data_IF_145235178605
#
_entry.id   IF_145235178605
#
_cell.length_a   1.000
_cell.length_b   1.000
_cell.length_c   1.000
_cell.angle_alpha   90.00
_cell.angle_beta   90.00
_cell.angle_gamma   90.00
#
_symmetry.space_group_name_H-M   'P 1'
#
loop_
_entity.id
_entity.type
_entity.pdbx_description
1 polymer ?
#
# COMPACT_ATOMS: atom_id res chain seq x y z
N UNK A 1 -21.17 12.88 12.25
CA UNK A 1 -21.75 11.94 10.68
C UNK A 1 -22.82 11.24 10.55
N UNK A 2 -23.75 11.80 9.80
CA UNK A 2 -25.34 11.00 10.05
C UNK A 2 -25.30 9.92 9.25
N UNK A 3 -24.86 9.07 8.31
CA UNK A 3 -24.53 8.29 7.60
C UNK A 3 -23.18 8.00 7.19
N UNK A 4 -23.08 6.66 6.63
CA UNK A 4 -21.63 6.23 5.79
C UNK A 4 -21.11 7.21 5.04
N UNK A 5 -22.45 7.41 3.95
CA UNK A 5 -21.48 8.41 3.24
C UNK A 5 -21.36 10.42 3.40
N UNK A 6 -21.97 10.46 4.85
CA UNK A 6 -21.29 11.52 5.19
C UNK A 6 -20.02 11.26 5.63
N UNK A 7 -20.19 10.16 6.62
CA UNK A 7 -18.79 9.73 7.19
C UNK A 7 -17.23 9.55 6.01
N UNK A 8 -17.22 9.60 5.52
CA UNK A 8 -16.74 9.34 4.19
C UNK A 8 -16.36 10.31 3.16
N UNK A 9 -17.25 11.48 3.03
CA UNK A 9 -16.94 12.48 3.09
C UNK A 9 -16.19 13.51 3.81
N UNK A 10 -16.73 13.79 5.54
CA UNK A 10 -15.38 13.75 6.45
C UNK A 10 -14.59 13.30 6.33
N UNK A 11 -13.98 12.30 6.35
CA UNK A 11 -12.92 11.48 5.81
C UNK A 11 -11.67 12.04 4.79
N UNK A 12 -12.69 12.17 3.87
CA UNK A 12 -12.36 12.62 2.46
C UNK A 12 -11.59 14.15 2.72
N UNK A 13 -12.39 14.76 3.54
CA UNK A 13 -11.90 16.61 3.87
C UNK A 13 -11.02 16.66 4.56
N UNK A 14 -11.12 15.63 5.67
CA UNK A 14 -9.65 15.63 6.78
C UNK A 14 -8.35 15.39 5.83
N UNK A 15 -8.18 14.09 5.18
CA UNK A 15 -7.00 13.72 4.18
C UNK A 15 -6.96 14.66 3.26
N UNK A 16 -7.81 15.41 2.92
CA UNK A 16 -7.53 16.30 1.68
C UNK A 16 -7.12 17.89 2.36
N UNK A 17 -7.27 18.33 3.40
CA UNK A 17 -7.08 19.27 4.28
C UNK A 17 -5.68 19.08 4.75
N UNK A 18 -5.19 18.28 5.61
CA UNK A 18 -4.39 18.34 6.02
C UNK A 18 -2.94 17.90 5.52
N UNK A 19 -1.93 18.15 6.16
CA UNK A 19 -0.37 18.39 5.82
C UNK A 19 0.10 16.91 5.78
N UNK A 20 0.27 16.27 3.98
CA UNK A 20 1.12 14.58 4.16
C UNK A 20 -0.37 13.52 4.30
N UNK A 21 -1.62 13.95 4.26
CA UNK A 21 -3.02 13.76 4.32
C UNK A 21 -2.97 12.73 6.38
N UNK A 22 -2.07 13.62 6.80
CA UNK A 22 -1.80 12.63 8.30
C UNK A 22 -2.92 12.85 9.22
N UNK A 23 -3.87 13.85 8.73
CA UNK A 23 -5.31 14.49 9.56
C UNK A 23 -5.08 15.12 10.80
N UNK A 24 -3.93 14.89 11.12
CA UNK A 24 -3.34 15.99 12.53
C UNK A 24 -2.73 17.52 12.41
N UNK A 25 -2.57 17.78 11.36
CA UNK A 25 -1.82 19.01 11.15
C UNK A 25 -2.84 19.58 9.99
N UNK A 26 -3.11 20.68 9.93
CA UNK A 26 -3.74 21.24 8.90
C UNK A 26 -3.03 22.97 8.81
N UNK A 27 -1.96 22.91 8.85
CA UNK A 27 -1.14 24.35 8.47
C UNK A 27 -1.00 24.58 7.33
N UNK A 28 -1.49 24.92 6.68
CA UNK A 28 -0.97 25.06 4.80
C UNK A 28 -0.14 26.79 5.10
N UNK A 29 0.53 26.67 3.55
CA UNK A 29 1.26 27.96 3.62
C UNK A 29 0.04 29.01 3.20
N UNK A 30 0.39 30.46 3.65
CA UNK A 30 -0.50 31.41 3.21
C UNK A 30 -0.47 31.59 1.21
N UNK A 31 0.47 30.89 0.59
CA UNK A 31 0.62 31.01 -0.64
C UNK A 31 -0.15 29.88 -1.45
N UNK A 32 -0.73 28.82 -1.25
CA UNK A 32 -1.38 27.52 -1.61
C UNK A 32 -3.09 28.04 -1.77
N UNK A 33 -3.19 28.09 -3.36
CA UNK A 33 -4.63 28.05 -3.46
C UNK A 33 -4.95 26.85 -2.24
N UNK A 34 -6.82 27.34 -2.52
CA UNK A 34 -7.44 26.08 -1.66
C UNK A 34 -8.03 24.89 -2.29
N UNK A 35 -7.78 23.95 -1.58
CA UNK A 35 -7.76 22.18 -2.05
C UNK A 35 -9.24 22.25 -2.57
N UNK A 36 -9.57 22.12 -3.65
CA UNK A 36 -10.84 21.80 -4.89
C UNK A 36 -11.55 20.36 -3.71
N UNK A 37 -12.35 20.85 -3.02
CA UNK A 37 -13.10 19.33 -2.38
C UNK A 37 -13.66 18.84 -3.14
N UNK A 38 -14.67 19.78 -3.73
CA UNK A 38 -16.06 18.88 -4.47
C UNK A 38 -15.12 19.08 -5.80
N UNK A 39 -14.91 17.17 -6.10
CA UNK A 39 -14.40 16.39 -6.89
C UNK A 39 -15.38 15.77 -8.03
N UNK A 40 -15.01 15.84 -9.67
CA UNK A 40 -15.80 14.68 -10.03
C UNK A 40 -14.91 13.32 -9.59
N UNK A 41 -15.62 12.44 -9.30
CA UNK A 41 -15.46 11.37 -9.20
C UNK A 41 -16.11 9.79 -10.53
N UNK A 42 -16.37 10.66 -11.71
CA UNK A 42 -16.85 9.19 -12.32
C UNK A 42 -15.77 8.91 -13.06
N UNK A 43 -14.73 9.02 -13.10
CA UNK A 43 -13.57 8.57 -13.62
C UNK A 43 -13.30 7.30 -12.25
N UNK A 44 -13.34 7.40 -11.20
CA UNK A 44 -12.62 6.59 -10.37
C UNK A 44 -14.29 5.42 -9.83
N UNK A 45 -15.20 5.75 -10.50
CA UNK A 45 -16.25 5.31 -10.36
C UNK A 45 -16.52 4.31 -11.27
N UNK A 46 -16.01 4.71 -12.41
CA UNK A 46 -16.36 3.70 -13.97
C UNK A 46 -15.42 2.63 -13.68
N UNK A 47 -14.25 2.92 -13.38
CA UNK A 47 -12.32 1.91 -12.82
C UNK A 47 -13.38 1.40 -11.75
N UNK A 48 -13.92 1.46 -10.66
CA UNK A 48 -14.26 0.72 -9.42
C UNK A 48 -15.61 0.00 -9.65
N UNK A 49 -16.36 0.06 -10.59
CA UNK A 49 -17.76 -0.50 -10.94
C UNK A 49 -17.60 -2.13 -10.68
N UNK A 50 -16.77 -2.49 -11.38
CA UNK A 50 -16.21 -4.32 -11.31
C UNK A 50 -15.46 -4.53 -10.04
N UNK A 51 -15.13 -3.70 -8.89
CA UNK A 51 -14.43 -4.03 -7.71
C UNK A 51 -14.87 -4.35 -6.78
N UNK A 52 -14.83 -5.18 -6.49
CA UNK A 52 -15.48 -5.53 -4.91
C UNK A 52 -13.72 -5.50 -3.81
N UNK A 53 -15.02 -4.54 -2.42
CA UNK A 53 -13.91 -3.80 -1.94
C UNK A 53 -14.13 -4.37 -0.51
N UNK A 54 -12.77 -4.93 -0.07
CA UNK A 54 -13.40 -6.03 1.40
C UNK A 54 -12.29 -5.18 2.69
N UNK A 55 -12.68 -5.16 3.66
CA UNK A 55 -11.29 -4.67 5.51
C UNK A 55 -11.49 -5.88 5.59
N UNK A 56 -10.59 -7.00 5.22
CA UNK A 56 -10.22 -8.77 5.77
C UNK A 56 -8.64 -8.51 5.65
N UNK A 57 -8.29 -9.65 6.64
CA UNK A 57 -6.55 -9.79 6.46
C UNK A 57 -6.63 -10.23 5.37
N UNK A 58 -5.11 -10.15 5.00
CA UNK A 58 -4.19 -10.92 3.82
C UNK A 58 -4.35 -12.54 3.96
N UNK A 59 -4.33 -12.72 5.08
CA UNK A 59 -4.45 -14.37 5.23
C UNK A 59 -5.89 -14.88 4.63
N UNK A 60 -7.21 -13.75 4.73
CA UNK A 60 -8.37 -14.19 4.25
C UNK A 60 -8.56 -14.19 3.17
N UNK A 61 -8.18 -13.04 2.58
CA UNK A 61 -8.11 -12.93 1.22
C UNK A 61 -7.20 -14.12 0.41
N UNK A 62 -6.26 -14.44 0.65
CA UNK A 62 -5.43 -15.04 0.29
C UNK A 62 -5.78 -16.37 -0.08
N UNK A 63 -6.62 -16.96 0.98
CA UNK A 63 -6.98 -18.36 1.48
C UNK A 63 -8.54 -18.31 0.10
N UNK A 64 -9.85 -17.76 0.46
CA UNK A 64 -10.61 -17.10 -0.49
C UNK A 64 -10.67 -17.31 -1.83
N UNK A 65 -9.79 -16.63 -2.64
CA UNK A 65 -9.46 -16.04 -3.70
C UNK A 65 -8.31 -16.66 -4.31
N UNK A 66 -8.02 -18.21 -3.69
CA UNK A 66 -6.58 -18.74 -4.22
C UNK A 66 -6.98 -19.94 -5.06
N UNK A 67 -7.08 -19.84 -6.71
CA UNK A 67 -7.66 -20.38 -7.59
C UNK A 67 -6.47 -20.65 -8.49
N UNK A 68 -6.19 -21.32 -10.00
CA UNK A 68 -5.04 -21.37 -10.92
C UNK A 68 -4.97 -20.02 -11.69
N UNK A 69 -6.10 -19.52 -11.83
CA UNK A 69 -6.42 -18.17 -13.05
C UNK A 69 -6.17 -16.90 -11.75
N UNK A 70 -6.28 -17.10 -10.36
CA UNK A 70 -5.79 -15.84 -9.98
C UNK A 70 -4.38 -15.08 -10.49
N UNK A 71 -4.23 -13.82 -9.94
CA UNK A 71 -3.59 -13.13 -10.20
C UNK A 71 -3.81 -12.09 -8.84
N UNK A 72 -2.30 -12.36 -7.86
CA UNK A 72 -2.19 -11.24 -6.64
C UNK A 72 -1.52 -10.34 -6.92
N UNK A 73 -1.46 -8.75 -6.40
CA UNK A 73 -0.90 -8.06 -6.39
C UNK A 73 -0.62 -7.62 -5.32
N UNK A 74 0.24 -7.62 -4.77
CA UNK A 74 0.68 -7.58 -3.07
C UNK A 74 1.57 -6.47 -2.38
N UNK A 75 1.35 -5.55 -1.82
CA UNK A 75 2.29 -4.10 -1.72
C UNK A 75 1.83 -4.09 0.04
N UNK A 76 2.64 -5.07 1.18
CA UNK A 76 2.54 -4.92 2.62
C UNK A 76 3.48 -3.45 2.65
N UNK A 77 3.01 -3.69 4.47
CA UNK A 77 4.12 -2.87 4.94
C UNK A 77 5.74 -2.76 4.48
N UNK A 78 6.14 -2.32 4.20
CA UNK A 78 8.08 -2.38 3.87
C UNK A 78 8.57 -2.77 5.55
N UNK A 79 9.87 -3.84 5.31
CA UNK A 79 10.18 -3.97 6.66
C UNK A 79 11.50 -2.62 6.78
N UNK A 80 10.61 -2.01 8.42
CA UNK A 80 11.89 -0.66 9.09
C UNK A 80 10.68 0.18 8.39
N UNK A 81 9.40 0.41 8.23
CA UNK A 81 8.69 1.19 7.41
C UNK A 81 7.19 0.83 8.37
N UNK A 82 6.94 0.11 9.29
CA UNK A 82 5.86 -0.27 10.02
C UNK A 82 4.88 0.69 10.53
N UNK A 83 5.96 1.63 11.20
CA UNK A 83 5.41 2.65 11.90
C UNK A 83 4.52 4.34 10.92
N UNK A 84 4.70 4.05 9.42
CA UNK A 84 4.21 4.48 9.05
C UNK A 84 2.45 4.28 8.86
N UNK A 85 1.91 3.12 9.40
CA UNK A 85 1.03 1.95 9.47
C UNK A 85 0.23 1.92 10.65
N UNK A 86 0.21 3.48 11.27
CA UNK A 86 -0.10 3.89 12.98
C UNK A 86 -1.61 2.76 13.23
N UNK A 87 -2.35 2.25 12.13
CA UNK A 87 -3.86 1.89 12.72
C UNK A 87 -3.97 0.10 11.90
N UNK A 88 -3.00 -0.25 11.84
CA UNK A 88 -2.73 -1.62 11.30
C UNK A 88 -2.62 -2.61 12.22
N UNK A 89 -2.73 -2.40 13.80
CA UNK A 89 -2.36 -3.23 14.76
C UNK A 89 -1.02 -4.36 14.63
N UNK A 90 -0.13 -3.42 13.84
CA UNK A 90 1.32 -4.25 13.55
C UNK A 90 1.38 -5.36 12.69
N UNK A 91 2.50 -4.70 11.55
CA UNK A 91 2.95 -5.92 10.44
C UNK A 91 4.29 -5.98 10.71
N UNK A 92 4.48 -6.98 11.45
CA UNK A 92 6.14 -7.01 11.92
C UNK A 92 6.87 -8.51 11.28
N UNK A 93 7.67 -8.69 11.64
CA UNK A 93 8.81 -9.69 11.51
C UNK A 93 7.50 -11.31 10.94
N UNK A 94 6.73 -11.52 12.25
CA UNK A 94 5.73 -12.53 11.79
C UNK A 94 4.76 -12.33 10.90
N UNK A 95 4.76 -11.10 10.50
CA UNK A 95 3.36 -11.05 9.34
C UNK A 95 4.08 -10.95 8.24
N UNK A 96 5.21 -10.69 7.98
CA UNK A 96 6.16 -10.94 6.84
C UNK A 96 6.58 -12.57 6.03
N UNK A 97 7.26 -13.21 7.57
CA UNK A 97 7.00 -14.62 7.40
C UNK A 97 5.92 -15.47 6.86
N UNK A 98 4.69 -15.03 7.73
CA UNK A 98 3.37 -15.30 7.43
C UNK A 98 3.15 -15.45 6.03
N UNK A 99 2.90 -14.24 5.59
CA UNK A 99 3.29 -13.94 4.64
C UNK A 99 3.56 -14.20 2.97
N UNK A 100 5.18 -14.80 3.38
CA UNK A 100 5.94 -15.41 2.77
C UNK A 100 5.48 -17.31 2.54
N UNK A 101 5.33 -17.69 4.00
CA UNK A 101 4.63 -19.02 4.15
C UNK A 101 2.97 -19.23 3.52
N UNK A 102 2.35 -18.37 3.18
CA UNK A 102 1.20 -18.35 2.29
C UNK A 102 1.38 -18.52 0.62
N UNK A 103 2.37 -17.51 0.43
CA UNK A 103 2.58 -17.55 -0.89
C UNK A 103 3.77 -18.35 -1.86
N UNK A 104 4.20 -19.26 -0.85
CA UNK A 104 4.78 -20.52 -0.96
C UNK A 104 3.76 -21.64 -1.82
N UNK A 105 2.60 -21.51 -1.02
CA UNK A 105 1.75 -22.64 -1.43
C UNK A 105 0.40 -22.13 -2.13
N UNK A 106 0.60 -20.87 -2.49
CA UNK A 106 -0.38 -20.60 -3.40
C UNK A 106 -0.93 -20.90 -4.76
N UNK A 107 -1.93 -21.37 -5.20
CA UNK A 107 -2.00 -21.77 -6.56
C UNK A 107 -1.77 -20.83 -7.84
N UNK A 108 -2.54 -19.90 -7.54
CA UNK A 108 -2.37 -18.73 -8.20
C UNK A 108 -1.24 -17.99 -8.79
N UNK A 109 -1.01 -17.27 -9.35
CA UNK A 109 0.15 -16.63 -9.59
C UNK A 109 0.07 -15.34 -8.56
N UNK A 110 0.95 -14.89 -8.09
CA UNK A 110 1.76 -13.36 -7.19
C UNK A 110 2.75 -12.42 -7.83
N UNK A 111 2.40 -11.27 -8.01
CA UNK A 111 3.67 -10.33 -7.98
C UNK A 111 3.21 -9.47 -6.51
N UNK A 112 4.79 -9.13 -5.67
CA UNK A 112 5.17 -9.06 -4.49
C UNK A 112 6.30 -7.86 -4.34
N UNK A 113 5.94 -6.72 -4.47
CA UNK A 113 6.43 -5.19 -4.12
C UNK A 113 7.19 -5.29 -2.43
N UNK A 114 8.05 -5.07 -2.35
CA UNK A 114 8.99 -4.62 -1.33
C UNK A 114 10.24 -3.96 -1.56
N UNK A 115 10.99 -3.92 -0.14
CA UNK A 115 11.72 -3.01 -0.03
C UNK A 115 13.18 -4.34 -0.40
N UNK A 116 14.30 -3.49 -0.50
CA UNK A 116 15.52 -4.53 -0.75
C UNK A 116 16.69 -4.57 0.13
N UNK A 117 16.08 -5.67 1.11
CA UNK A 117 16.77 -5.50 2.62
C UNK A 117 17.05 -7.50 2.73
N UNK A 118 18.32 -7.74 3.26
CA UNK A 118 18.42 -8.88 3.48
C UNK A 118 17.31 -10.05 3.93
N UNK A 119 16.81 -9.33 5.03
CA UNK A 119 15.70 -10.68 5.45
C UNK A 119 14.50 -10.87 3.92
N UNK A 120 13.93 -10.19 3.47
CA UNK A 120 13.34 -9.94 2.44
C UNK A 120 13.89 -11.06 0.85
N UNK A 121 15.00 -10.33 0.59
CA UNK A 121 15.92 -11.58 0.19
C UNK A 121 15.89 -12.98 0.04
N UNK A 122 16.35 -13.11 1.63
CA UNK A 122 16.13 -14.55 2.51
C UNK A 122 14.73 -15.38 2.55
N UNK A 123 13.66 -14.46 2.84
CA UNK A 123 12.63 -15.26 2.74
C UNK A 123 11.92 -15.32 1.66
N UNK A 124 12.64 -14.66 0.36
CA UNK A 124 11.93 -15.36 -1.39
C UNK A 124 12.96 -15.42 -1.80
N UNK A 125 14.11 -16.33 -1.71
CA UNK A 125 15.24 -16.44 -2.16
C UNK A 125 14.79 -18.04 -3.15
N UNK A 126 13.87 -18.36 -3.50
CA UNK A 126 13.53 -19.49 -4.12
C UNK A 126 12.55 -18.92 -5.38
N UNK A 127 12.23 -17.57 -5.50
CA UNK A 127 11.30 -16.97 -6.27
C UNK A 127 12.13 -15.81 -6.96
N UNK A 128 11.09 -15.69 -8.02
CA UNK A 128 12.11 -15.00 -9.25
C UNK A 128 12.08 -13.35 -8.76
N UNK A 129 13.07 -13.12 -8.16
CA UNK A 129 13.19 -11.69 -8.15
C UNK A 129 13.88 -11.01 -8.98
N UNK A 130 13.57 -9.41 -9.53
CA UNK A 130 14.21 -8.48 -10.10
C UNK A 130 13.81 -7.03 -9.68
N UNK A 131 15.25 -6.51 -9.22
CA UNK A 131 15.63 -5.17 -8.32
C UNK A 131 14.88 -4.17 -9.63
N UNK A 132 14.61 -3.25 -8.80
CA UNK A 132 14.17 -2.03 -9.58
C UNK A 132 14.89 -0.82 -8.43
N UNK A 133 15.36 -0.10 -9.10
CA UNK A 133 15.83 1.76 -8.71
C UNK A 133 14.79 2.50 -8.66
N UNK A 134 14.46 3.06 -7.59
CA UNK A 134 13.15 4.12 -6.87
C UNK A 134 13.97 4.76 -6.68
N UNK A 135 13.15 6.32 -7.37
CA UNK A 135 13.47 7.66 -6.44
C UNK A 135 12.24 8.12 -6.07
N UNK A 136 12.44 8.44 -4.38
CA UNK A 136 11.22 8.85 -3.72
C UNK A 136 11.56 10.27 -3.51
N UNK A 137 9.91 11.10 -4.07
CA UNK A 137 10.28 12.51 -3.91
C UNK A 137 10.03 13.15 -3.25
N UNK A 138 8.91 12.56 -1.72
CA UNK A 138 8.95 13.02 -0.89
C UNK A 138 10.21 14.10 0.12
N UNK A 139 10.72 13.84 -0.24
CA UNK A 139 12.03 14.94 0.31
C UNK A 139 12.10 15.70 -0.35
N UNK A 140 12.22 17.59 -0.22
CA UNK A 140 12.20 18.34 -1.07
C UNK A 140 13.56 18.88 -0.87
N UNK A 141 14.91 18.38 -0.29
CA UNK A 141 16.17 18.62 -0.45
C UNK A 141 16.74 17.66 -1.83
N UNK A 142 16.94 17.75 -3.19
CA UNK A 142 17.57 17.31 -3.83
C UNK A 142 19.11 16.64 -3.23
N UNK A 143 19.48 17.03 -2.29
CA UNK A 143 20.72 16.78 -2.07
C UNK A 143 20.86 15.46 -1.27
N UNK A 144 19.54 15.22 -0.13
CA UNK A 144 19.46 14.41 0.62
C UNK A 144 17.95 13.04 -0.26
N UNK A 145 18.35 13.29 -1.54
CA UNK A 145 17.35 11.87 -2.17
C UNK A 145 18.38 10.38 -2.78
N UNK A 146 18.00 9.75 -0.92
CA UNK A 146 18.31 8.71 -1.58
C UNK A 146 17.89 7.28 -2.70
N UNK A 147 18.76 7.22 -3.34
CA UNK A 147 18.12 6.08 -3.93
C UNK A 147 17.65 4.76 -3.33
N UNK A 148 16.17 4.67 -3.46
CA UNK A 148 15.62 3.36 -2.70
C UNK A 148 16.18 2.37 -3.74
N UNK A 149 16.10 1.35 -3.41
CA UNK A 149 16.06 -0.30 -3.86
C UNK A 149 14.66 -0.49 -3.45
N UNK A 150 13.79 -1.24 -4.19
CA UNK A 150 12.91 -2.35 -4.21
C UNK A 150 12.89 -3.38 -5.05
N UNK A 151 12.42 -4.21 -4.73
CA UNK A 151 12.19 -5.56 -5.18
C UNK A 151 10.62 -6.04 -5.59
N UNK A 152 10.61 -6.21 -6.49
CA UNK A 152 9.86 -7.18 -7.59
C UNK A 152 9.81 -8.91 -7.53
N UNK A 153 9.07 -9.45 -6.84
CA UNK A 153 8.96 -10.70 -6.56
C UNK A 153 7.92 -11.77 -6.81
N UNK A 154 8.08 -12.71 -7.78
CA UNK A 154 6.98 -13.51 -8.38
C UNK A 154 7.07 -15.08 -8.55
N UNK A 155 6.04 -16.05 -8.68
CA UNK A 155 6.37 -17.31 -9.16
C UNK A 155 6.00 -17.85 -10.44
N UNK A 156 6.30 -16.62 -11.52
CA UNK A 156 6.06 -17.14 -12.78
C UNK A 156 7.13 -16.12 -13.51
#
# INVERSE_FOLDING_TARGET
>A
PRNDLERAAFYFYLISTSFGSSMGQFAMSKQRAPKRLCRDFSLHTKRLKNASIENKSFEYILKEYDYNEALFYLDPPYVGTENYYKNTGGFGLKEHELLCNLLKNIKGKFMLSYNDCELIRELYKDFNIKELKVRYSLNNNVLKRKESKELLIMNF
#
